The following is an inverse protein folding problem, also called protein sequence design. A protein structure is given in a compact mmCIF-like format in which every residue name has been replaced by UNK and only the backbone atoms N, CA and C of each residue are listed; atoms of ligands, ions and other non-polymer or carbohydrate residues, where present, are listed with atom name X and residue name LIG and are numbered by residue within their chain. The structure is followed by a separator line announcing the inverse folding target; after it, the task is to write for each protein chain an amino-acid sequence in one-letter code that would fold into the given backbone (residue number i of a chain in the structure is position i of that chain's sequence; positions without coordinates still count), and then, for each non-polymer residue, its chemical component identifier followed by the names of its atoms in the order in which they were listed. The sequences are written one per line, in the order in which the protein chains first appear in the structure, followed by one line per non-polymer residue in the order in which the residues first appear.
data_IF_125419308007
#
_entry.id   IF_125419308007
#
_cell.length_a   1.000
_cell.length_b   1.000
_cell.length_c   1.000
_cell.angle_alpha   90.00
_cell.angle_beta   90.00
_cell.angle_gamma   90.00
#
_symmetry.space_group_name_H-M   'P 1'
#
loop_
_entity.id
_entity.type
_entity.pdbx_description
1 polymer ?
#
# COMPACT_ATOMS: atom_id res chain seq x y z
N UNK A 1 -3.33 -12.17 -2.79
CA UNK A 1 -2.66 -10.72 -1.69
C UNK A 1 -1.61 -11.80 -0.94
N UNK A 2 -0.59 -11.21 -0.91
CA UNK A 2 0.25 -12.04 0.02
C UNK A 2 0.12 -11.85 0.93
N UNK A 3 0.33 -12.96 2.08
CA UNK A 3 -0.71 -13.16 3.41
C UNK A 3 -1.68 -13.54 3.75
N UNK A 4 -2.40 -14.06 2.85
CA UNK A 4 -4.00 -13.62 3.11
C UNK A 4 -4.64 -14.73 3.74
N UNK A 5 -3.43 -15.99 4.18
CA UNK A 5 -3.71 -16.89 5.10
C UNK A 5 -2.98 -16.78 6.46
N UNK A 6 -1.82 -15.48 6.61
CA UNK A 6 -1.24 -15.10 7.61
C UNK A 6 -1.83 -13.65 8.62
N UNK A 7 -2.77 -13.19 8.25
CA UNK A 7 -3.27 -11.75 8.36
C UNK A 7 -4.60 -12.13 9.79
N UNK A 8 -4.41 -11.54 10.58
CA UNK A 8 -5.72 -11.70 11.88
C UNK A 8 -6.00 -10.25 12.51
N UNK A 9 -7.36 -10.12 12.74
CA UNK A 9 -7.83 -9.37 13.72
C UNK A 9 -7.87 -9.68 15.54
N UNK A 10 -7.85 -8.69 15.97
CA UNK A 10 -8.05 -9.06 17.07
C UNK A 10 -9.35 -9.24 17.85
N UNK A 11 -10.16 -8.49 17.04
CA UNK A 11 -11.30 -8.49 17.02
C UNK A 11 -12.28 -8.25 15.77
N UNK A 12 -13.45 -7.82 15.78
CA UNK A 12 -14.38 -7.67 14.43
C UNK A 12 -15.35 -6.59 15.62
N UNK A 13 -15.61 -5.35 14.81
CA UNK A 13 -16.82 -4.46 15.38
C UNK A 13 -17.14 -3.69 13.80
N UNK A 14 -18.13 -2.70 14.16
CA UNK A 14 -18.56 -1.89 13.09
C UNK A 14 -16.83 -1.33 12.38
N UNK A 15 -16.50 -0.84 12.75
CA UNK A 15 -15.34 -0.24 12.53
C UNK A 15 -14.26 -0.79 11.27
N UNK A 16 -13.93 -2.30 12.07
CA UNK A 16 -13.44 -3.28 11.19
C UNK A 16 -14.60 -3.62 9.56
N UNK A 17 -15.64 -3.70 9.85
CA UNK A 17 -16.89 -3.76 8.47
C UNK A 17 -16.77 -2.85 8.06
N UNK A 18 -16.45 -1.70 8.10
CA UNK A 18 -16.89 -0.35 7.87
C UNK A 18 -15.73 0.22 6.51
N UNK A 19 -14.20 -0.33 7.33
CA UNK A 19 -13.14 -0.48 6.95
C UNK A 19 -12.73 -1.37 5.35
N UNK A 20 -13.30 -2.55 5.88
CA UNK A 20 -13.13 -3.42 5.23
C UNK A 20 -14.21 -3.31 3.59
N UNK A 21 -15.22 -2.69 3.82
CA UNK A 21 -16.51 -2.30 2.79
C UNK A 21 -15.53 -2.03 2.02
N UNK A 22 -16.14 -3.01 0.69
CA UNK A 22 -15.30 -2.90 -0.61
C UNK A 22 -14.26 -3.67 -1.27
N UNK A 23 -13.49 -4.06 -0.38
CA UNK A 23 -12.46 -5.28 -0.08
C UNK A 23 -13.04 -6.87 -0.38
N UNK A 24 -12.65 -7.54 -1.51
CA UNK A 24 -13.04 -8.47 -2.29
C UNK A 24 -12.20 -9.89 -1.48
N UNK A 25 -11.75 -9.58 -0.03
CA UNK A 25 -11.09 -10.09 0.82
C UNK A 25 -12.13 -11.49 1.71
N UNK A 26 -11.96 -12.79 1.75
CA UNK A 26 -11.85 -13.30 2.91
C UNK A 26 -11.67 -12.59 4.04
N UNK A 27 -13.11 -12.74 5.26
CA UNK A 27 -12.76 -12.25 6.73
C UNK A 27 -11.75 -12.47 7.08
N UNK A 28 -10.88 -11.54 7.77
CA UNK A 28 -9.37 -12.20 8.46
C UNK A 28 -9.92 -12.76 9.55
N UNK A 29 -8.91 -13.54 9.83
CA UNK A 29 -9.40 -14.93 11.24
C UNK A 29 -9.08 -13.83 12.32
N UNK A 30 -9.90 -14.07 13.22
CA UNK A 30 -9.80 -13.09 14.76
C UNK A 30 -9.28 -14.34 15.52
N UNK A 31 -7.86 -13.62 15.97
CA UNK A 31 -6.91 -13.75 16.61
C UNK A 31 -6.19 -13.31 17.50
N UNK A 32 -6.74 -13.07 18.74
CA UNK A 32 -6.16 -11.85 20.08
C UNK A 32 -4.49 -12.56 19.94
N UNK A 33 -4.67 -13.74 19.98
CA UNK A 33 -2.81 -13.80 20.58
C UNK A 33 -2.12 -14.10 19.12
N UNK A 34 -2.05 -13.67 17.93
CA UNK A 34 -1.81 -13.87 16.65
C UNK A 34 -0.36 -13.34 17.06
N UNK A 35 0.11 -12.22 17.62
CA UNK A 35 1.11 -11.93 17.88
C UNK A 35 2.03 -12.40 18.71
N UNK A 36 1.84 -13.63 19.67
CA UNK A 36 2.38 -14.15 20.24
C UNK A 36 3.19 -15.01 19.86
N UNK A 37 2.67 -15.84 18.71
CA UNK A 37 2.98 -17.24 18.11
C UNK A 37 3.37 -17.07 16.43
N UNK A 38 3.54 -15.52 15.74
CA UNK A 38 3.83 -15.18 14.50
C UNK A 38 4.62 -13.95 14.05
N UNK A 39 5.67 -13.82 13.77
CA UNK A 39 6.18 -12.16 13.06
C UNK A 39 5.08 -11.33 12.63
N UNK A 40 4.89 -9.85 13.23
CA UNK A 40 4.29 -9.36 12.52
C UNK A 40 4.83 -8.36 12.22
N UNK A 41 4.70 -8.07 10.77
CA UNK A 41 5.80 -7.24 9.73
C UNK A 41 4.95 -5.53 9.68
N UNK A 42 3.79 -5.65 9.68
CA UNK A 42 2.84 -4.66 9.52
C UNK A 42 0.87 -4.62 10.44
N UNK A 43 1.20 -3.86 10.63
CA UNK A 43 -0.37 -3.86 11.61
C UNK A 43 -1.80 -3.38 11.36
N UNK A 44 -2.82 -3.97 11.12
CA UNK A 44 -3.87 -2.41 10.73
C UNK A 44 -4.44 -2.19 11.97
N UNK A 45 -5.00 -1.08 11.81
CA UNK A 45 -5.68 0.04 12.68
C UNK A 45 -7.31 0.16 12.34
N UNK A 46 -8.45 0.00 12.71
CA UNK A 46 -9.24 0.93 12.25
C UNK A 46 -10.42 1.61 13.46
N UNK A 47 -10.51 3.04 11.95
CA UNK A 47 -11.45 3.83 13.10
C UNK A 47 -12.05 4.56 12.04
N UNK A 48 -13.07 4.89 12.19
CA UNK A 48 -13.79 5.71 10.76
C UNK A 48 -13.02 7.38 11.25
N UNK A 49 -12.90 8.13 12.28
CA UNK A 49 -12.33 9.19 12.05
C UNK A 49 -10.60 9.07 12.67
N UNK A 50 -10.22 9.93 11.10
CA UNK A 50 -8.18 10.15 10.57
C UNK A 50 -8.07 10.97 12.04
N UNK A 51 -8.68 11.02 12.41
CA UNK A 51 -8.44 12.45 13.83
C UNK A 51 -7.47 11.59 15.14
N UNK A 52 -8.67 10.81 15.53
CA UNK A 52 -8.49 9.78 16.54
C UNK A 52 -7.06 8.81 16.26
N UNK A 53 -7.43 8.24 14.59
CA UNK A 53 -6.27 7.55 14.42
C UNK A 53 -4.86 8.38 15.09
N UNK A 54 -4.81 9.52 14.11
CA UNK A 54 -3.39 10.47 14.49
C UNK A 54 -2.90 10.73 16.09
N UNK A 55 -4.13 10.88 16.74
CA UNK A 55 -4.16 11.28 18.61
C UNK A 55 -3.96 10.09 19.28
N UNK A 56 -4.03 9.08 18.61
CA UNK A 56 -3.16 7.17 18.93
C UNK A 56 -1.69 7.01 18.54
N UNK A 57 -1.85 7.31 17.24
CA UNK A 57 -0.47 7.37 16.80
C UNK A 57 0.52 8.67 17.16
N UNK A 58 0.44 9.27 17.95
CA UNK A 58 1.42 10.14 18.86
C UNK A 58 2.57 10.05 20.02
N UNK A 59 1.49 8.26 20.44
CA UNK A 59 2.14 7.51 20.92
C UNK A 59 2.92 6.22 20.97
N UNK A 60 3.30 6.46 19.49
CA UNK A 60 3.59 4.94 18.91
C UNK A 60 4.32 5.86 17.86
N UNK A 61 5.44 6.78 17.90
CA UNK A 61 6.35 7.31 16.59
C UNK A 61 7.31 6.54 16.10
N UNK A 62 7.24 5.14 16.70
CA UNK A 62 8.09 3.91 15.94
C UNK A 62 7.20 3.52 14.77
N UNK A 63 6.03 3.52 14.51
CA UNK A 63 5.03 3.34 13.28
C UNK A 63 5.09 4.90 12.16
N UNK A 64 5.05 3.81 11.04
CA UNK A 64 4.78 5.10 9.78
C UNK A 64 3.20 4.63 9.49
N UNK A 65 2.22 5.78 9.04
CA UNK A 65 1.19 5.26 8.89
C UNK A 65 0.59 5.34 7.37
N UNK A 66 -0.08 4.81 6.68
CA UNK A 66 -0.60 4.98 5.64
C UNK A 66 -2.44 4.64 5.60
N UNK A 67 -2.58 5.57 5.12
CA UNK A 67 -4.33 5.58 5.31
C UNK A 67 -4.90 4.83 3.81
N UNK A 68 -5.48 3.92 4.26
CA UNK A 68 -6.50 3.68 2.54
C UNK A 68 -7.99 3.67 2.74
N UNK A 69 -8.41 4.36 2.01
CA UNK A 69 -10.14 3.81 1.85
C UNK A 69 -11.16 4.54 3.26
N UNK A 70 -11.85 4.08 3.96
CA UNK A 70 -12.76 4.04 5.01
C UNK A 70 -12.24 3.83 6.15
N UNK A 71 -11.59 4.54 6.65
CA UNK A 71 -10.95 4.52 8.03
C UNK A 71 -10.04 3.16 8.57
N UNK A 72 -9.17 2.08 7.52
CA UNK A 72 -8.16 1.53 7.41
C UNK A 72 -6.91 2.19 7.96
N UNK A 73 -5.71 2.10 8.40
CA UNK A 73 -4.57 2.27 8.34
C UNK A 73 -3.62 1.34 8.39
N UNK A 74 -2.70 1.36 7.40
CA UNK A 74 -0.95 0.21 7.57
C UNK A 74 -0.36 0.73 8.45
N UNK A 75 0.25 0.26 9.61
CA UNK A 75 1.47 0.55 10.76
C UNK A 75 2.14 -0.02 10.17
N UNK A 76 3.54 0.46 9.56
CA UNK A 76 4.58 -0.30 9.29
C UNK A 76 6.01 0.63 9.88
N UNK A 77 6.96 -0.17 9.96
CA UNK A 77 8.17 0.23 10.49
C UNK A 77 8.62 2.12 9.17
N UNK A 78 8.88 3.16 10.17
CA UNK A 78 9.30 4.21 9.59
C UNK A 78 10.61 3.63 8.76
N UNK A 79 11.28 2.81 8.78
CA UNK A 79 12.46 2.46 8.08
C UNK A 79 12.36 1.85 6.66
N UNK A 80 11.35 0.91 6.60
CA UNK A 80 11.07 -0.17 5.55
C UNK A 80 9.66 0.70 4.71
N UNK A 81 10.10 0.61 3.42
CA UNK A 81 8.89 0.59 2.82
C UNK A 81 8.89 -0.16 1.05
N UNK A 82 7.95 -0.01 0.30
CA UNK A 82 8.42 -1.18 -1.16
C UNK A 82 9.49 -0.87 -1.81
N UNK A 83 10.14 0.58 -1.56
CA UNK A 83 11.23 1.52 -2.46
C UNK A 83 12.46 0.50 -1.40
N UNK A 84 12.36 0.14 -0.47
CA UNK A 84 13.48 -0.96 0.34
C UNK A 84 13.64 -2.31 -0.50
N UNK A 85 12.16 -2.86 -0.44
CA UNK A 85 12.63 -3.84 -1.19
C UNK A 85 12.52 -4.24 -2.79
N UNK A 86 12.02 -3.39 -3.75
CA UNK A 86 12.80 -3.13 -4.82
C UNK A 86 14.12 -2.34 -4.99
N UNK A 87 14.95 -2.38 -4.04
CA UNK A 87 16.53 -1.62 -4.16
C UNK A 87 16.82 -2.88 -4.45
N UNK A 88 16.82 -4.10 -3.23
CA UNK A 88 17.48 -5.55 -3.30
C UNK A 88 17.15 -6.26 -4.65
N UNK A 89 15.94 -6.27 -4.90
CA UNK A 89 15.56 -6.91 -6.27
C UNK A 89 16.65 -6.27 -7.32
N UNK A 90 16.34 -4.86 -7.74
CA UNK A 90 17.48 -4.29 -8.54
C UNK A 90 18.78 -4.38 -8.59
N UNK A 91 19.08 -4.63 -7.01
CA UNK A 91 20.74 -5.05 -7.06
C UNK A 91 21.13 -6.54 -7.36
N UNK A 92 19.84 -7.25 -7.57
CA UNK A 92 20.28 -8.97 -8.33
C UNK A 92 20.13 -9.02 -9.30
N UNK A 93 19.35 -7.24 -10.16
CA UNK A 93 18.94 -7.32 -11.81
C UNK A 93 19.64 -6.56 -12.03
N UNK A 94 20.26 -5.72 -11.81
CA UNK A 94 20.96 -4.79 -12.23
C UNK A 94 20.83 -3.67 -13.77
N UNK A 95 20.78 -4.94 -14.59
CA UNK A 95 20.59 -4.58 -16.11
C UNK A 95 19.21 -4.73 -16.73
N UNK A 96 18.20 -5.12 -15.66
CA UNK A 96 16.81 -4.78 -16.16
C UNK A 96 16.56 -3.38 -15.96
N UNK A 97 15.80 -2.87 -16.88
CA UNK A 97 14.44 -1.60 -16.69
C UNK A 97 13.82 -1.72 -15.27
N UNK A 98 13.84 -0.83 -14.37
CA UNK A 98 12.79 -0.67 -13.34
C UNK A 98 11.71 -0.63 -13.56
N UNK A 99 10.28 -0.46 -13.91
CA UNK A 99 8.83 0.17 -14.35
C UNK A 99 8.64 -0.39 -12.34
N UNK A 100 7.68 0.86 -12.04
CA UNK A 100 6.83 1.06 -11.13
C UNK A 100 5.83 1.83 -11.36
N UNK A 101 4.58 1.09 -11.16
CA UNK A 101 3.10 1.76 -11.04
C UNK A 101 2.69 1.55 -9.93
N UNK A 102 2.16 2.71 -9.47
CA UNK A 102 1.04 2.92 -8.28
C UNK A 102 0.50 3.85 -8.13
N UNK A 103 -0.71 4.17 -7.10
CA UNK A 103 -2.15 4.70 -7.20
C UNK A 103 -2.07 5.10 -5.90
N UNK A 104 -1.59 4.81 -4.79
CA UNK A 104 -1.46 5.25 -3.50
C UNK A 104 -0.16 5.82 -2.96
N UNK A 105 -0.20 6.86 -1.59
CA UNK A 105 0.77 7.44 -0.57
C UNK A 105 1.99 6.20 -0.80
N UNK A 106 2.03 5.47 -0.58
CA UNK A 106 2.78 4.32 -0.31
C UNK A 106 3.96 4.04 -1.17
N UNK A 107 3.27 4.18 -2.73
CA UNK A 107 4.38 4.10 -4.00
C UNK A 107 5.28 5.77 -4.20
N UNK A 108 5.04 6.40 -3.44
CA UNK A 108 6.04 7.61 -4.06
C UNK A 108 7.06 7.11 -3.99
N UNK A 109 7.37 6.66 -3.11
CA UNK A 109 9.02 6.26 -2.82
C UNK A 109 9.67 5.11 -3.99
N UNK A 110 8.80 4.13 -4.42
CA UNK A 110 9.22 3.39 -5.64
C UNK A 110 9.26 4.17 -6.69
N UNK A 111 8.17 4.82 -7.28
CA UNK A 111 8.18 5.33 -8.47
C UNK A 111 9.49 6.43 -8.55
N UNK A 112 9.37 7.23 -7.69
CA UNK A 112 11.38 8.32 -7.41
C UNK A 112 12.57 7.09 -7.50
N UNK A 113 12.39 5.62 -7.56
CA UNK A 113 13.39 4.54 -7.53
C UNK A 113 13.61 3.97 -8.74
N UNK A 114 12.03 4.12 -9.46
CA UNK A 114 12.34 3.20 -10.40
C UNK A 114 12.60 4.49 -11.66
N UNK A 115 13.47 3.14 -12.52
CA UNK A 115 13.72 4.00 -14.14
C UNK A 115 12.38 4.33 -14.83
N UNK A 116 11.52 4.04 -14.66
CA UNK A 116 9.95 4.54 -14.92
C UNK A 116 9.18 4.47 -14.17
N UNK A 117 8.64 5.76 -13.47
CA UNK A 117 7.54 5.74 -12.61
C UNK A 117 5.94 5.82 -12.93
N UNK A 118 5.14 5.24 -13.01
CA UNK A 118 3.84 5.21 -13.48
C UNK A 118 2.96 5.59 -12.32
N UNK A 119 2.21 6.69 -12.31
CA UNK A 119 1.31 6.99 -11.31
C UNK A 119 -0.24 6.47 -12.27
N UNK A 120 -0.74 5.74 -11.34
CA UNK A 120 -2.38 5.70 -12.14
C UNK A 120 -3.76 6.52 -11.85
N UNK A 121 -4.56 6.69 -13.03
CA UNK A 121 -5.21 7.64 -13.61
C UNK A 121 -6.31 7.72 -12.03
N UNK A 122 -6.25 6.78 -11.38
CA UNK A 122 -7.51 7.00 -10.18
C UNK A 122 -6.68 7.58 -9.10
N UNK A 123 -4.98 7.80 -8.75
CA UNK A 123 -4.64 8.39 -7.99
C UNK A 123 -5.45 9.33 -7.42
N UNK A 124 -5.67 9.71 -5.56
CA UNK A 124 -6.44 10.54 -5.36
C UNK A 124 -4.57 11.67 -4.53
N UNK A 125 -3.62 11.39 -5.21
CA UNK A 125 -2.24 11.83 -4.27
C UNK A 125 -1.80 12.46 -5.23
N UNK A 126 -1.94 13.48 -5.14
CA UNK A 126 -0.95 14.48 -6.14
C UNK A 126 0.52 14.63 -6.33
N UNK A 127 1.16 14.50 -5.46
CA UNK A 127 2.76 13.95 -4.92
C UNK A 127 2.69 13.22 -5.46
N UNK A 128 1.90 11.86 -5.75
CA UNK A 128 2.43 11.00 -6.58
C UNK A 128 2.36 11.44 -8.19
N UNK A 129 1.17 11.53 -8.68
CA UNK A 129 1.69 12.25 -10.11
C UNK A 129 2.86 12.97 -10.32
N UNK A 130 3.28 14.09 -9.46
CA UNK A 130 4.51 14.62 -9.65
C UNK A 130 5.78 14.44 -9.78
N UNK A 131 5.64 13.23 -9.12
CA UNK A 131 7.20 12.24 -9.35
C UNK A 131 6.74 11.00 -10.46
N UNK A 132 6.01 11.00 -10.95
CA UNK A 132 5.82 10.27 -11.66
C UNK A 132 6.28 10.55 -12.99
N UNK A 133 7.21 9.84 -14.01
CA UNK A 133 7.25 10.16 -15.46
C UNK A 133 5.95 9.75 -16.46
N UNK A 134 5.32 9.06 -16.53
CA UNK A 134 3.84 8.85 -16.89
C UNK A 134 2.48 9.00 -15.54
N UNK A 135 1.36 9.16 -16.53
CA UNK A 135 0.17 8.78 -15.24
C UNK A 135 -0.89 8.22 -16.59
N UNK A 136 -1.37 7.22 -15.91
CA UNK A 136 -1.83 6.05 -16.94
C UNK A 136 -3.85 6.78 -17.22
N UNK A 137 -4.53 6.07 -18.05
CA UNK A 137 -5.65 6.24 -17.69
C UNK A 137 -6.44 6.08 -16.19
N UNK A 138 -7.69 5.97 -16.21
CA UNK A 138 -8.30 5.27 -14.73
C UNK A 138 -8.46 4.00 -14.96
N UNK A 139 -8.34 3.20 -13.58
CA UNK A 139 -8.00 1.57 -13.40
C UNK A 139 -9.60 1.22 -14.03
N UNK A 140 -10.65 1.91 -13.99
CA UNK A 140 -11.89 1.33 -14.42
C UNK A 140 -11.82 1.51 -15.73
N UNK A 141 -10.88 1.91 -16.72
CA UNK A 141 -10.95 1.66 -18.36
C UNK A 141 -10.61 0.56 -18.81
N UNK A 142 -9.99 0.05 -17.51
CA UNK A 142 -9.06 -1.43 -17.85
C UNK A 142 -7.75 -1.54 -19.40
N UNK A 143 -7.52 0.58 -19.20
CA UNK A 143 -6.48 0.16 -20.20
C UNK A 143 -4.98 0.36 -20.10
N UNK A 144 -4.37 -0.21 -18.48
CA UNK A 144 -2.97 -0.48 -18.46
C UNK A 144 -2.29 -1.42 -19.31
N UNK A 145 -2.83 -2.07 -19.68
CA UNK A 145 -1.71 -3.39 -21.09
C UNK A 145 -1.54 -2.14 -21.74
N UNK A 146 -2.73 -1.66 -22.51
CA UNK A 146 -2.93 -0.58 -24.02
C UNK A 146 -1.59 0.42 -23.61
N UNK A 147 -1.94 1.14 -22.20
CA UNK A 147 -1.10 2.51 -21.83
C UNK A 147 0.54 1.26 -22.05
N UNK A 148 0.81 0.63 -21.88
CA UNK A 148 2.27 -0.34 -22.07
C UNK A 148 2.55 -0.38 -23.20
N UNK A 149 1.52 -0.50 -23.99
CA UNK A 149 1.87 -0.96 -25.62
C UNK A 149 2.19 0.41 -26.51
N UNK A 150 1.31 1.23 -26.13
CA UNK A 150 1.25 2.42 -27.16
C UNK A 150 2.38 3.51 -26.71
N UNK A 151 2.95 3.05 -25.14
CA UNK A 151 4.36 3.55 -24.89
C UNK A 151 5.32 2.84 -25.00
N UNK A 152 5.39 2.11 -25.66
CA UNK A 152 6.42 1.10 -25.92
C UNK A 152 7.18 0.62 -24.24
N UNK A 153 6.39 0.27 -23.33
CA UNK A 153 7.02 -0.26 -22.62
C UNK A 153 7.09 -1.82 -22.73
N UNK A 154 5.92 -2.44 -23.87
CA UNK A 154 6.18 -3.73 -23.84
C UNK A 154 6.06 -4.24 -25.12
#
# INVERSE_FOLDING_TARGET
MVGFHEEAVTFVDESVIYALKGFQTTKPVINPEFYLNNHVYQIWLFKEDKNEINEILKDFPMFKPYFWHYGGVDLVSPTVNKATAIRKIKEKYPDYQLICVGDGHNDIEMLKLADIGIAMGNTGYPELKEVADFVTPHIEEDKLYDFFKENKLI
#
